data_IF_471725027570
#
_entry.id   IF_471725027570
#
_cell.length_a   1.000
_cell.length_b   1.000
_cell.length_c   1.000
_cell.angle_alpha   90.00
_cell.angle_beta   90.00
_cell.angle_gamma   90.00
#
_symmetry.space_group_name_H-M   'P 1'
#
loop_
_entity.id
_entity.type
_entity.pdbx_description
1 polymer ?
#
# COMPACT_ATOMS: atom_id res chain seq x y z
N UNK A 1 32.30 -36.27 14.92
CA UNK A 1 31.67 -36.83 13.91
C UNK A 1 31.13 -35.72 12.83
N UNK A 2 31.37 -36.16 11.49
CA UNK A 2 31.01 -35.49 10.35
C UNK A 2 29.75 -35.43 10.33
N UNK A 3 28.89 -34.13 10.00
CA UNK A 3 27.38 -33.98 9.99
C UNK A 3 27.24 -33.60 8.51
N UNK A 4 26.66 -34.67 7.83
CA UNK A 4 26.57 -34.30 6.73
C UNK A 4 25.84 -33.18 6.06
N UNK A 5 25.78 -33.23 5.07
CA UNK A 5 25.38 -31.27 4.70
C UNK A 5 24.25 -31.39 3.69
N UNK A 6 23.12 -32.34 4.46
CA UNK A 6 21.54 -32.92 4.68
C UNK A 6 21.01 -31.65 4.95
N UNK A 7 19.68 -32.10 5.13
CA UNK A 7 18.85 -31.38 5.96
C UNK A 7 18.29 -32.25 7.54
N UNK A 8 18.18 -33.25 7.16
CA UNK A 8 18.87 -33.95 8.39
C UNK A 8 20.37 -33.61 9.05
N UNK A 9 21.08 -33.65 8.16
CA UNK A 9 22.52 -33.30 9.14
C UNK A 9 22.31 -31.92 9.73
N UNK A 10 21.83 -30.61 9.26
CA UNK A 10 21.11 -29.68 10.14
C UNK A 10 20.35 -29.81 10.81
N UNK A 11 19.35 -30.47 10.96
CA UNK A 11 18.44 -31.19 12.36
C UNK A 11 19.86 -31.49 13.23
N UNK A 12 20.45 -32.11 12.69
CA UNK A 12 20.78 -32.99 14.26
C UNK A 12 22.30 -32.33 14.40
N UNK A 13 22.76 -31.23 13.81
CA UNK A 13 24.00 -30.35 13.92
C UNK A 13 22.77 -29.55 15.08
N UNK A 14 21.92 -28.72 14.60
CA UNK A 14 21.44 -28.21 15.63
C UNK A 14 20.73 -28.58 16.88
N UNK A 15 20.51 -30.43 17.13
CA UNK A 15 19.65 -30.92 18.52
C UNK A 15 21.07 -31.20 19.12
N UNK A 16 22.27 -31.12 18.76
CA UNK A 16 23.64 -31.38 19.55
C UNK A 16 24.04 -30.32 20.05
N UNK A 17 24.22 -29.30 19.06
CA UNK A 17 24.49 -27.81 19.95
C UNK A 17 23.67 -27.38 20.67
N UNK A 18 22.27 -27.43 20.66
CA UNK A 18 21.75 -26.88 21.68
C UNK A 18 21.57 -27.89 23.17
N UNK A 19 21.57 -28.92 22.74
CA UNK A 19 22.12 -30.40 24.11
C UNK A 19 23.12 -30.32 24.94
N UNK A 20 24.57 -29.87 24.09
CA UNK A 20 25.30 -29.43 24.85
C UNK A 20 26.13 -28.16 25.14
N UNK A 21 25.35 -27.39 24.55
CA UNK A 21 26.04 -25.56 24.97
C UNK A 21 24.91 -24.73 25.39
N UNK A 22 23.66 -25.24 25.13
CA UNK A 22 22.62 -24.44 25.58
C UNK A 22 22.00 -25.26 27.24
N UNK A 23 21.72 -26.32 27.86
CA UNK A 23 21.80 -26.63 28.95
C UNK A 23 20.08 -26.67 28.93
N UNK A 24 19.41 -26.48 27.90
CA UNK A 24 17.76 -26.29 27.63
C UNK A 24 17.28 -28.29 27.84
N UNK A 25 16.26 -27.94 27.87
CA UNK A 25 15.11 -28.75 28.37
C UNK A 25 14.91 -29.60 26.82
N UNK A 26 14.29 -30.80 26.83
CA UNK A 26 14.37 -31.47 26.03
C UNK A 26 13.33 -30.86 24.36
N UNK A 27 12.01 -29.99 24.77
CA UNK A 27 11.31 -29.66 23.90
C UNK A 27 11.67 -28.21 23.30
N UNK A 28 12.81 -27.45 23.95
CA UNK A 28 13.27 -26.43 23.05
C UNK A 28 14.57 -27.22 22.52
N UNK A 29 15.42 -28.47 22.43
CA UNK A 29 16.22 -28.80 21.59
C UNK A 29 15.18 -28.84 20.09
N UNK A 30 14.32 -29.97 20.42
CA UNK A 30 13.46 -30.44 19.08
C UNK A 30 13.40 -28.83 18.40
N UNK A 31 12.89 -28.36 19.35
CA UNK A 31 12.24 -27.17 17.88
C UNK A 31 13.23 -26.42 17.38
N UNK A 32 14.69 -25.94 18.25
CA UNK A 32 15.77 -25.10 17.53
C UNK A 32 16.25 -26.58 16.28
N UNK A 33 15.91 -27.58 16.67
CA UNK A 33 16.47 -28.53 15.63
C UNK A 33 15.66 -28.84 14.44
N UNK A 34 14.58 -28.73 14.54
CA UNK A 34 13.59 -28.31 13.68
C UNK A 34 13.62 -27.22 12.74
N UNK A 35 13.98 -25.74 13.44
CA UNK A 35 13.85 -24.61 12.76
C UNK A 35 15.13 -24.54 12.18
N UNK A 36 16.19 -25.29 12.53
CA UNK A 36 17.76 -25.60 11.53
C UNK A 36 17.35 -26.57 10.42
N UNK A 37 16.26 -27.34 11.14
CA UNK A 37 16.32 -28.36 9.60
C UNK A 37 15.07 -27.39 8.26
N UNK A 38 14.44 -26.82 8.68
CA UNK A 38 12.90 -26.07 8.21
C UNK A 38 13.33 -25.07 7.68
N UNK A 39 14.21 -24.26 8.58
CA UNK A 39 14.05 -22.88 8.01
C UNK A 39 15.60 -23.19 7.74
N UNK A 40 16.74 -22.98 8.19
CA UNK A 40 18.19 -22.51 7.60
C UNK A 40 18.55 -23.28 7.17
N UNK A 41 18.20 -24.92 7.00
CA UNK A 41 18.74 -25.59 5.91
C UNK A 41 18.03 -25.48 3.93
N UNK A 42 16.47 -24.85 4.05
CA UNK A 42 16.13 -24.76 3.06
C UNK A 42 16.26 -23.03 2.64
N UNK A 43 16.45 -22.15 3.29
CA UNK A 43 17.15 -20.99 3.20
C UNK A 43 18.42 -20.75 2.39
N UNK A 44 19.50 -22.19 2.82
CA UNK A 44 20.84 -22.48 2.58
C UNK A 44 20.74 -22.86 0.71
N UNK A 45 19.73 -23.99 0.60
CA UNK A 45 19.49 -24.57 -0.69
C UNK A 45 18.51 -23.29 -1.72
N UNK A 46 18.17 -22.22 -1.05
CA UNK A 46 16.89 -21.49 -1.79
C UNK A 46 15.63 -22.14 -2.10
N UNK A 47 15.25 -23.30 -1.35
CA UNK A 47 13.96 -23.57 -1.44
C UNK A 47 13.59 -23.46 -0.08
N UNK A 48 13.43 -22.02 0.64
CA UNK A 48 12.16 -21.85 2.08
C UNK A 48 11.52 -21.11 1.45
N UNK A 49 10.00 -21.01 1.21
CA UNK A 49 9.50 -20.60 0.89
C UNK A 49 9.15 -19.06 2.17
N UNK A 50 9.63 -19.26 3.68
CA UNK A 50 10.00 -18.53 4.40
C UNK A 50 11.24 -17.93 5.02
N UNK A 51 12.02 -17.53 3.75
CA UNK A 51 13.69 -17.11 3.42
C UNK A 51 12.88 -15.87 3.49
N UNK A 52 13.15 -14.17 4.73
CA UNK A 52 13.28 -13.18 4.43
C UNK A 52 13.79 -12.49 3.39
N UNK A 53 14.93 -13.32 2.88
CA UNK A 53 15.79 -12.98 1.39
C UNK A 53 15.39 -13.41 0.52
N UNK A 54 14.45 -14.05 0.05
CA UNK A 54 14.23 -14.94 -0.97
C UNK A 54 12.81 -13.58 -2.08
N UNK A 55 13.90 -13.47 -2.77
CA UNK A 55 13.04 -12.28 -3.59
C UNK A 55 11.77 -12.48 -4.40
N UNK A 56 11.74 -14.32 -4.26
CA UNK A 56 10.26 -14.74 -5.16
C UNK A 56 9.53 -15.24 -3.90
N UNK A 57 9.44 -15.22 -2.73
CA UNK A 57 8.48 -15.24 -1.76
C UNK A 57 7.31 -14.29 -1.85
N UNK A 58 5.85 -14.70 -2.06
CA UNK A 58 4.98 -14.19 -2.36
C UNK A 58 4.55 -13.60 -0.89
N UNK A 59 4.70 -14.36 -0.24
CA UNK A 59 4.47 -13.86 1.46
C UNK A 59 5.35 -13.11 2.42
N UNK A 60 6.72 -12.98 1.57
CA UNK A 60 7.75 -12.18 2.64
C UNK A 60 7.06 -10.70 2.96
N UNK A 61 6.68 -9.89 4.14
CA UNK A 61 6.17 -8.67 4.10
C UNK A 61 7.06 -7.45 3.23
N UNK A 62 8.43 -7.77 3.09
CA UNK A 62 9.66 -6.83 2.94
C UNK A 62 8.99 -6.85 0.94
N UNK A 63 8.60 -7.59 0.48
CA UNK A 63 8.84 -7.82 -0.86
C UNK A 63 7.26 -7.89 -1.49
N UNK A 64 6.13 -8.01 -0.25
CA UNK A 64 4.85 -8.41 -0.80
C UNK A 64 4.53 -6.51 -1.00
N UNK A 65 3.80 -7.11 -2.41
CA UNK A 65 2.97 -5.62 -3.37
C UNK A 65 1.54 -5.25 -2.69
N UNK A 66 1.06 -4.30 -2.24
CA UNK A 66 0.00 -3.69 -1.62
C UNK A 66 -0.72 -3.17 -2.94
N UNK A 67 -1.77 -2.91 -3.25
CA UNK A 67 -2.80 -2.09 -4.28
C UNK A 67 -3.43 -0.92 -3.72
N UNK A 68 -3.19 0.30 -4.34
CA UNK A 68 -4.22 1.41 -4.25
C UNK A 68 -5.15 1.40 -5.20
N UNK A 69 -5.99 1.28 -4.67
CA UNK A 69 -7.78 1.43 -6.03
C UNK A 69 -8.17 3.32 -5.31
N UNK A 70 -8.57 4.06 -6.40
CA UNK A 70 -8.40 5.04 -6.72
C UNK A 70 -10.14 5.50 -7.01
N UNK A 71 -10.48 5.42 -6.07
CA UNK A 71 -12.25 6.04 -6.76
C UNK A 71 -12.44 7.23 -7.00
N UNK A 72 -12.39 7.53 -8.19
CA UNK A 72 -12.55 9.35 -9.13
C UNK A 72 -13.65 9.64 -9.05
N UNK A 73 -14.81 8.63 -9.36
CA UNK A 73 -16.11 9.57 -9.75
C UNK A 73 -16.20 10.30 -11.18
N UNK A 74 -15.49 10.02 -12.11
CA UNK A 74 -15.28 10.56 -13.34
C UNK A 74 -14.24 12.04 -13.43
N UNK A 75 -13.13 11.67 -12.26
CA UNK A 75 -11.93 12.68 -12.42
C UNK A 75 -10.98 11.99 -13.03
N UNK A 76 -9.75 12.52 -13.45
CA UNK A 76 -8.53 12.33 -13.50
C UNK A 76 -7.58 11.95 -12.37
N UNK A 77 -7.04 10.82 -12.31
CA UNK A 77 -5.79 10.99 -10.64
C UNK A 77 -4.68 11.50 -11.18
N UNK A 78 -3.64 12.09 -10.59
CA UNK A 78 -2.17 12.80 -10.99
C UNK A 78 -1.10 11.11 -11.16
N UNK A 79 -0.34 11.25 -12.44
CA UNK A 79 0.46 10.28 -12.57
C UNK A 79 1.57 10.75 -11.74
N UNK A 80 1.56 11.11 -10.81
CA UNK A 80 2.05 11.14 -9.46
C UNK A 80 1.91 10.13 -8.00
N UNK A 81 0.55 10.05 -8.65
CA UNK A 81 0.05 8.45 -7.34
C UNK A 81 0.68 7.41 -7.63
N UNK A 82 0.98 6.88 -7.24
CA UNK A 82 0.90 5.31 -7.25
C UNK A 82 -0.25 4.53 -7.04
N UNK A 83 -0.03 3.45 -7.82
CA UNK A 83 -0.98 2.09 -8.29
C UNK A 83 -0.60 1.21 -6.73
N UNK A 84 0.38 1.38 -6.79
CA UNK A 84 0.15 0.19 -5.35
C UNK A 84 2.23 0.41 -4.28
N UNK A 85 2.17 -0.57 -3.62
CA UNK A 85 3.39 0.12 -2.82
C UNK A 85 3.94 -1.16 -1.62
N UNK A 86 5.04 -1.20 -1.25
CA UNK A 86 5.48 -2.16 0.04
C UNK A 86 5.28 -1.27 1.13
N UNK A 87 5.98 -2.56 2.20
CA UNK A 87 5.83 -1.75 3.69
C UNK A 87 7.52 -0.94 3.66
N UNK A 88 8.62 -1.40 2.61
CA UNK A 88 9.69 -0.66 2.67
C UNK A 88 9.49 0.90 1.85
N UNK A 89 8.12 0.98 1.18
CA UNK A 89 8.33 2.05 0.58
C UNK A 89 8.13 3.44 1.51
N UNK A 90 9.03 4.40 0.82
CA UNK A 90 8.95 5.89 1.59
C UNK A 90 7.52 6.38 1.74
N UNK A 91 6.89 7.21 2.68
CA UNK A 91 6.07 8.15 3.03
C UNK A 91 5.37 8.43 1.64
N UNK A 92 4.55 8.08 1.14
CA UNK A 92 3.82 8.55 0.17
C UNK A 92 2.66 9.50 0.69
N UNK A 93 3.09 11.14 -0.53
CA UNK A 93 2.29 12.30 -0.30
C UNK A 93 1.06 11.91 -1.21
N UNK A 94 -0.12 12.13 -1.32
CA UNK A 94 -0.82 11.55 -1.98
C UNK A 94 -1.26 13.51 -2.97
N UNK A 95 -1.40 13.25 -4.48
CA UNK A 95 -1.46 14.78 -5.03
C UNK A 95 -2.85 14.73 -5.59
N UNK A 96 -3.17 15.75 -5.56
CA UNK A 96 -4.60 16.22 -5.98
C UNK A 96 -4.97 15.50 -7.51
N UNK A 97 -6.20 15.10 -7.28
CA UNK A 97 -6.88 14.82 -8.90
C UNK A 97 -7.28 15.95 -9.58
N UNK A 98 -7.88 15.52 -10.57
CA UNK A 98 -8.64 16.75 -11.09
C UNK A 98 -9.93 16.13 -11.99
N UNK A 99 -10.78 17.12 -11.71
CA UNK A 99 -12.04 16.94 -12.44
C UNK A 99 -12.53 18.24 -12.77
N UNK A 100 -12.92 18.17 -14.14
CA UNK A 100 -13.59 19.30 -15.19
C UNK A 100 -14.70 19.46 -14.54
N UNK A 101 -15.09 21.31 -14.33
CA UNK A 101 -16.08 21.81 -13.78
C UNK A 101 -16.24 21.54 -12.03
N UNK A 102 -15.07 20.88 -11.68
CA UNK A 102 -14.74 20.28 -9.94
C UNK A 102 -14.02 21.02 -9.31
N UNK A 103 -13.84 21.38 -8.16
CA UNK A 103 -12.93 21.67 -6.95
C UNK A 103 -12.30 20.35 -5.97
N UNK A 104 -10.65 19.80 -6.31
CA UNK A 104 -10.75 18.48 -5.43
C UNK A 104 -10.46 18.88 -3.37
N UNK A 105 -11.52 18.47 -3.50
CA UNK A 105 -11.40 18.71 -1.37
C UNK A 105 -10.85 17.89 -0.79
N UNK A 106 -10.44 16.47 -1.30
CA UNK A 106 -9.49 15.81 -0.73
C UNK A 106 -9.51 14.11 -0.99
N UNK A 107 -8.78 13.35 -0.60
CA UNK A 107 -8.86 11.85 -0.66
C UNK A 107 -8.93 11.68 0.74
N UNK A 108 -10.41 10.63 0.65
CA UNK A 108 -10.85 10.15 1.83
C UNK A 108 -10.55 8.58 1.86
N UNK A 109 -10.50 7.94 3.45
CA UNK A 109 -10.86 6.16 3.99
C UNK A 109 -11.70 5.76 2.97
N UNK A 110 -12.78 5.92 3.16
CA UNK A 110 -14.37 5.55 2.81
C UNK A 110 -15.16 6.75 2.04
N UNK A 111 -16.27 5.74 1.77
CA UNK A 111 -16.90 7.00 0.53
C UNK A 111 -18.47 7.85 1.67
N UNK A 112 -18.06 7.66 2.41
CA UNK A 112 -18.68 8.59 3.64
C UNK A 112 -18.29 9.75 3.60
N UNK A 113 -16.75 10.33 3.30
CA UNK A 113 -16.04 11.09 3.34
C UNK A 113 -15.76 11.75 4.77
N UNK A 114 -15.31 10.62 5.54
CA UNK A 114 -15.48 11.29 7.08
C UNK A 114 -13.64 10.95 7.48
N UNK A 115 -12.94 10.50 7.00
CA UNK A 115 -11.52 10.05 7.56
C UNK A 115 -10.93 10.67 6.21
N UNK A 116 -10.48 11.85 6.36
CA UNK A 116 -9.22 12.18 5.18
C UNK A 116 -8.41 12.13 5.55
N UNK A 117 -7.81 11.15 4.25
CA UNK A 117 -6.06 10.84 4.03
C UNK A 117 -5.08 11.99 2.87
N UNK A 118 -3.98 12.42 3.63
CA UNK A 118 -3.08 12.87 3.00
C UNK A 118 -1.43 12.28 2.59
N UNK A 119 -1.83 11.30 2.99
CA UNK A 119 -0.19 10.89 2.82
C UNK A 119 -0.42 9.14 3.49
N UNK A 120 0.35 8.13 3.10
CA UNK A 120 0.36 6.95 3.42
C UNK A 120 1.55 6.81 3.90
N UNK A 121 2.07 6.41 5.41
CA UNK A 121 3.14 6.22 5.94
C UNK A 121 4.28 4.99 5.67
N UNK A 122 5.13 5.01 5.54
CA UNK A 122 6.21 4.05 5.35
C UNK A 122 5.59 2.92 6.41
N UNK A 123 6.05 1.49 6.05
CA UNK A 123 5.58 0.63 7.21
C UNK A 123 4.28 0.04 6.96
N UNK A 124 3.20 0.84 6.60
CA UNK A 124 1.76 0.23 5.99
C UNK A 124 1.36 -0.69 5.10
N UNK A 125 0.73 -1.07 5.47
CA UNK A 125 0.48 -2.80 5.23
C UNK A 125 -0.71 -2.96 4.95
N UNK A 126 -1.59 -3.48 3.69
CA UNK A 126 -2.78 -3.87 3.09
C UNK A 126 -3.47 -3.58 1.88
N UNK A 127 -4.03 -3.49 0.97
CA UNK A 127 -4.54 -3.04 -0.01
C UNK A 127 -5.40 -2.12 0.33
N UNK A 128 -5.51 -0.80 -0.32
CA UNK A 128 -6.40 0.72 0.38
C UNK A 128 -7.08 0.91 -1.04
N UNK A 129 -8.24 1.67 -0.63
CA UNK A 129 -9.12 1.86 -1.84
C UNK A 129 -9.42 3.30 -1.10
N UNK A 130 -9.08 4.45 -1.62
CA UNK A 130 -9.78 6.08 -1.61
C UNK A 130 -9.85 6.73 -2.24
N UNK A 131 -10.85 7.59 -2.06
CA UNK A 131 -11.95 7.93 -2.68
C UNK A 131 -11.86 9.53 -2.64
N UNK A 132 -11.60 9.73 -4.28
CA UNK A 132 -11.70 11.29 -4.16
C UNK A 132 -13.13 12.17 -4.11
N UNK A 133 -12.95 13.49 -2.90
CA UNK A 133 -14.11 13.76 -2.30
C UNK A 133 -14.01 15.65 -3.53
N UNK A 134 -14.75 15.55 -4.21
CA UNK A 134 -15.18 16.64 -5.23
C UNK A 134 -16.37 17.61 -4.99
N UNK A 135 -16.60 18.64 -4.73
CA UNK A 135 -17.16 20.27 -4.76
C UNK A 135 -17.29 20.74 -6.32
N UNK A 136 -18.34 20.67 -6.89
CA UNK A 136 -19.23 21.48 -7.97
C UNK A 136 -18.49 22.85 -8.30
N UNK A 137 -18.41 23.50 -9.02
CA UNK A 137 -17.61 25.07 -9.42
C UNK A 137 -19.26 25.40 -9.92
N UNK A 138 -19.40 26.56 -9.14
CA UNK A 138 -20.05 27.85 -9.16
C UNK A 138 -19.77 28.53 -10.12
N UNK A 139 -20.56 29.20 -11.37
CA UNK A 139 -20.27 30.15 -12.26
C UNK A 139 -21.28 31.14 -12.60
N UNK A 140 -21.04 32.70 -12.40
CA UNK A 140 -22.21 33.58 -12.98
C UNK A 140 -21.60 33.71 -14.66
N UNK A 141 -22.96 34.08 -15.18
CA UNK A 141 -22.88 34.44 -16.57
C UNK A 141 -23.82 36.09 -17.00
N UNK A 142 -22.98 36.75 -17.01
CA UNK A 142 -23.63 38.03 -16.88
C UNK A 142 -22.87 38.36 -18.54
N UNK A 143 -24.51 39.05 -19.08
CA UNK A 143 -24.87 39.52 -20.17
C UNK A 143 -24.53 41.06 -20.35
N UNK A 144 -23.27 41.15 -21.32
CA UNK A 144 -23.17 42.48 -22.12
C UNK A 144 -24.43 42.82 -23.20
N UNK A 145 -25.15 43.90 -23.01
CA UNK A 145 -25.72 44.17 -24.08
C UNK A 145 -25.23 44.87 -25.62
N UNK A 146 -23.87 44.69 -25.12
CA UNK A 146 -23.25 45.26 -26.63
C UNK A 146 -23.87 46.74 -27.57
N UNK A 147 -23.89 47.42 -26.52
CA UNK A 147 -24.94 48.89 -27.37
C UNK A 147 -26.22 49.00 -27.83
N UNK A 148 -27.12 47.53 -26.91
CA UNK A 148 -28.23 47.64 -27.43
C UNK A 148 -28.71 48.72 -26.75
N UNK A 149 -29.43 49.82 -27.05
CA UNK A 149 -30.62 50.82 -26.65
C UNK A 149 -31.15 50.66 -25.85
N UNK A 150 -31.94 49.82 -25.57
CA UNK A 150 -33.09 49.02 -24.59
C UNK A 150 -32.58 47.70 -24.24
N UNK A 151 -33.14 47.03 -22.80
CA UNK A 151 -33.26 45.64 -22.01
C UNK A 151 -31.96 45.55 -21.45
N UNK A 152 -32.45 44.49 -20.46
CA UNK A 152 -31.62 44.37 -19.56
C UNK A 152 -31.57 42.95 -19.17
N UNK A 153 -30.58 41.72 -19.54
CA UNK A 153 -30.70 40.28 -18.44
C UNK A 153 -30.03 39.97 -17.40
N UNK A 154 -30.86 39.61 -16.11
CA UNK A 154 -30.25 39.44 -15.01
C UNK A 154 -29.08 38.29 -15.48
N UNK A 155 -28.59 38.58 -14.35
CA UNK A 155 -27.03 37.88 -14.27
C UNK A 155 -27.81 36.42 -14.00
N UNK A 156 -27.34 35.09 -14.49
CA UNK A 156 -27.84 33.75 -13.95
C UNK A 156 -26.47 33.57 -13.33
N UNK A 157 -26.75 33.06 -11.90
CA UNK A 157 -25.90 32.59 -10.34
C UNK A 157 -25.73 31.42 -10.27
N UNK A 158 -25.05 30.91 -9.64
CA UNK A 158 -24.58 29.65 -9.19
C UNK A 158 -24.96 27.97 -10.41
N UNK A 159 -24.90 28.56 -11.66
CA UNK A 159 -24.78 27.92 -12.95
C UNK A 159 -23.65 26.59 -12.24
N UNK A 160 -23.90 25.02 -12.34
CA UNK A 160 -23.17 24.38 -12.28
C UNK A 160 -22.68 23.98 -13.47
N UNK A 161 -21.31 23.57 -14.11
CA UNK A 161 -20.82 22.53 -14.54
C UNK A 161 -21.35 21.35 -14.98
N UNK A 162 -21.56 20.75 -16.02
CA UNK A 162 -21.66 19.44 -16.19
C UNK A 162 -20.32 18.41 -16.88
#
# INVERSE_FOLDING_TARGET
>A
KNVENTADGAYTAGYNWAKYFERCNSVYFEGRAKRARDVYWAKYNGDSPDDPDNPDNPDDPVTKKYTIKYVLYDGENSDANPSSYKITTETITLKKAKKKGYTFEGWYKESSFKNRITTIPKGSKGNLTIYAKWKANKYTVRFHGNKATSGSMQEMKNLSGS
#
